data_IF_744078079271
#
_entry.id   IF_744078079271
#
_cell.length_a   1.000
_cell.length_b   1.000
_cell.length_c   1.000
_cell.angle_alpha   90.00
_cell.angle_beta   90.00
_cell.angle_gamma   90.00
#
_symmetry.space_group_name_H-M   'P 1'
#
loop_
_entity.id
_entity.type
_entity.pdbx_description
1 polymer ?
#
# COMPACT_ATOMS: atom_id res chain seq x y z
N UNK A 1 -29.25 10.86 -18.16
CA UNK A 1 -28.86 11.50 -16.95
C UNK A 1 -27.41 10.68 -16.12
N UNK A 2 -26.30 11.17 -16.14
CA UNK A 2 -25.69 10.24 -15.65
C UNK A 2 -25.18 10.13 -14.17
N UNK A 3 -25.54 8.91 -13.54
CA UNK A 3 -25.71 8.76 -11.59
C UNK A 3 -24.30 9.19 -11.29
N UNK A 4 -24.27 9.83 -10.26
CA UNK A 4 -23.12 10.49 -9.47
C UNK A 4 -22.42 9.75 -8.93
N UNK A 5 -21.17 8.90 -9.38
CA UNK A 5 -20.55 8.12 -8.23
C UNK A 5 -19.30 8.65 -7.52
N UNK A 6 -19.80 8.34 -6.35
CA UNK A 6 -18.42 8.70 -5.15
C UNK A 6 -17.45 7.43 -4.98
N UNK A 7 -16.18 7.71 -5.36
CA UNK A 7 -15.40 7.32 -4.85
C UNK A 7 -14.52 7.65 -3.88
N UNK A 8 -14.10 6.76 -2.11
CA UNK A 8 -13.73 7.23 -1.03
C UNK A 8 -12.24 6.29 -1.35
N UNK A 9 -11.22 7.33 -1.30
CA UNK A 9 -9.64 6.75 -1.12
C UNK A 9 -9.00 7.21 0.35
N UNK A 10 -8.75 5.99 0.79
CA UNK A 10 -8.29 6.30 2.63
C UNK A 10 -6.43 5.74 2.48
N UNK A 11 -5.56 6.77 2.66
CA UNK A 11 -4.23 6.24 3.08
C UNK A 11 -4.38 5.29 4.51
N UNK A 12 -3.36 4.30 4.65
CA UNK A 12 -3.50 3.31 6.12
C UNK A 12 -2.72 3.97 6.68
N UNK A 13 -3.01 3.69 8.15
CA UNK A 13 -2.13 4.69 9.26
C UNK A 13 -0.49 4.48 9.60
N UNK A 14 -0.13 5.51 10.36
CA UNK A 14 0.96 4.98 10.48
C UNK A 14 1.93 3.68 10.98
N UNK A 15 2.30 3.28 10.20
CA UNK A 15 2.90 1.48 10.52
C UNK A 15 4.53 1.71 11.52
N UNK A 16 4.75 0.72 12.31
CA UNK A 16 5.87 0.39 13.29
C UNK A 16 7.37 0.65 12.08
N UNK A 17 7.13 0.63 10.91
CA UNK A 17 8.25 0.78 10.10
C UNK A 17 8.15 2.29 9.72
N UNK A 18 7.35 2.98 9.52
CA UNK A 18 7.54 4.56 9.53
C UNK A 18 7.83 4.98 10.58
N UNK A 19 7.16 5.15 12.05
CA UNK A 19 7.62 5.37 13.17
C UNK A 19 9.17 5.33 13.40
N UNK A 20 9.78 4.02 12.91
CA UNK A 20 11.13 3.99 13.04
C UNK A 20 11.89 4.39 11.87
N UNK A 21 11.47 5.07 11.37
CA UNK A 21 12.21 5.46 10.16
C UNK A 21 12.99 5.12 8.94
N UNK A 22 12.26 3.41 8.58
CA UNK A 22 12.82 2.80 7.39
C UNK A 22 11.72 3.05 5.87
N UNK A 23 12.57 2.84 5.46
CA UNK A 23 11.72 1.72 4.30
C UNK A 23 10.98 0.55 4.22
N UNK A 24 9.61 0.68 4.11
CA UNK A 24 8.81 -0.46 4.22
C UNK A 24 8.68 -1.09 3.43
N UNK A 25 8.06 -0.83 1.57
CA UNK A 25 7.64 -0.95 0.37
C UNK A 25 6.63 -2.39 0.73
N UNK A 26 7.01 -3.70 0.46
CA UNK A 26 6.25 -4.84 0.74
C UNK A 26 6.61 -5.65 2.04
N UNK A 27 7.38 -5.02 2.80
CA UNK A 27 7.58 -6.01 4.32
C UNK A 27 5.90 -5.33 4.89
N UNK A 28 5.42 -6.49 5.29
CA UNK A 28 4.33 -6.63 5.48
C UNK A 28 4.53 -6.30 7.34
N UNK A 29 4.44 -4.57 7.68
CA UNK A 29 4.54 -3.97 8.78
C UNK A 29 3.34 -3.44 9.87
N UNK A 30 2.76 -3.84 10.89
CA UNK A 30 1.70 -3.62 11.06
C UNK A 30 1.62 -2.33 11.11
N UNK A 31 0.18 -1.75 11.75
CA UNK A 31 0.35 -0.15 12.24
C UNK A 31 0.39 -0.11 13.37
N UNK A 32 1.11 1.40 13.87
CA UNK A 32 1.63 1.39 15.39
C UNK A 32 0.30 1.91 16.34
N UNK A 33 0.06 1.93 17.33
CA UNK A 33 -0.68 2.44 17.96
C UNK A 33 -1.46 4.43 17.30
N UNK A 34 -0.45 4.86 16.78
CA UNK A 34 -1.19 6.15 16.32
C UNK A 34 -1.80 5.65 15.11
N UNK A 35 -0.86 4.68 14.52
CA UNK A 35 -1.76 4.79 13.03
C UNK A 35 -3.15 4.06 13.27
N UNK A 36 -3.76 3.31 14.69
CA UNK A 36 -4.54 2.90 14.59
C UNK A 36 -5.86 4.02 14.77
N UNK A 37 -5.19 5.31 15.94
CA UNK A 37 -6.22 6.35 16.16
C UNK A 37 -6.14 7.31 15.09
N UNK A 38 -5.48 6.97 13.93
CA UNK A 38 -5.80 7.95 12.62
C UNK A 38 -6.64 6.77 11.84
N UNK A 39 -6.82 5.73 11.81
CA UNK A 39 -7.91 4.85 11.03
C UNK A 39 -9.04 5.04 11.95
N UNK A 40 -9.22 5.35 13.54
CA UNK A 40 -10.32 5.69 13.68
C UNK A 40 -11.14 7.30 13.44
N UNK A 41 -9.89 7.92 13.56
CA UNK A 41 -10.39 8.83 13.23
C UNK A 41 -10.91 9.68 11.76
N UNK A 42 -10.19 8.42 10.88
CA UNK A 42 -10.80 8.45 9.38
C UNK A 42 -12.05 7.69 9.61
N UNK A 43 -12.51 7.13 10.24
CA UNK A 43 -13.88 6.08 10.70
C UNK A 43 -14.65 7.21 11.00
N UNK A 44 -14.43 7.98 11.62
CA UNK A 44 -15.09 9.12 12.95
C UNK A 44 -15.76 10.06 11.41
N UNK A 45 -14.51 10.68 10.89
CA UNK A 45 -14.83 11.93 9.26
C UNK A 45 -16.27 10.70 8.47
N UNK A 46 -15.96 9.48 8.16
CA UNK A 46 -16.82 8.82 7.17
C UNK A 46 -17.82 8.71 8.08
N UNK A 47 -18.45 8.14 9.16
CA UNK A 47 -19.40 8.44 9.85
C UNK A 47 -20.08 10.25 9.88
N UNK A 48 -19.38 10.79 10.09
CA UNK A 48 -20.29 12.56 10.06
C UNK A 48 -20.57 12.79 8.38
N UNK A 49 -19.74 12.42 7.74
CA UNK A 49 -20.26 12.61 6.17
C UNK A 49 -21.13 12.00 5.78
N UNK A 50 -21.94 10.35 6.54
CA UNK A 50 -23.26 10.04 6.11
C UNK A 50 -22.73 8.80 4.84
N UNK A 51 -21.49 8.55 4.71
CA UNK A 51 -21.01 8.13 3.46
C UNK A 51 -21.79 6.20 3.43
N UNK A 52 -22.52 6.03 2.26
CA UNK A 52 -22.56 4.79 2.17
C UNK A 52 -21.59 4.04 1.41
N UNK A 53 -21.42 2.86 1.92
CA UNK A 53 -20.69 2.09 0.49
C UNK A 53 -21.03 1.11 0.42
N UNK A 54 -20.67 -0.02 -1.29
CA UNK A 54 -21.67 -1.55 -1.55
C UNK A 54 -20.09 -2.52 -1.05
N UNK A 55 -18.54 -1.56 -1.22
CA UNK A 55 -17.57 -3.00 -1.39
C UNK A 55 -16.62 -1.65 -1.39
N UNK A 56 -15.68 -2.40 -0.76
CA UNK A 56 -14.03 -2.29 0.02
C UNK A 56 -12.61 -3.00 -1.15
N UNK A 57 -11.95 -2.17 -1.35
CA UNK A 57 -10.66 -2.75 -2.05
C UNK A 57 -9.75 -2.66 -0.77
N UNK A 58 -8.67 -3.28 -0.73
CA UNK A 58 -7.40 -2.86 -0.41
C UNK A 58 -6.25 -3.76 -0.69
N UNK A 59 -4.84 -3.67 -0.17
CA UNK A 59 -4.07 -4.09 -0.86
C UNK A 59 -4.03 -5.53 0.13
N UNK A 60 -2.52 -5.97 -0.18
CA UNK A 60 -2.31 -7.92 0.76
C UNK A 60 -1.86 -7.25 1.51
N UNK A 61 -1.59 -6.26 2.44
CA UNK A 61 -0.69 -5.71 3.76
C UNK A 61 -1.11 -5.25 4.53
N UNK A 62 -0.93 -6.07 5.92
CA UNK A 62 -1.97 -5.74 7.16
C UNK A 62 -1.91 -4.63 7.36
N UNK A 63 -1.09 -3.46 7.62
CA UNK A 63 -1.46 -2.13 7.83
C UNK A 63 -2.53 -1.48 7.13
N UNK A 64 -2.93 -1.35 5.40
CA UNK A 64 -3.80 -1.87 4.72
C UNK A 64 -5.52 -2.27 5.27
N UNK A 65 -5.40 -3.66 5.25
CA UNK A 65 -5.84 -4.28 5.74
C UNK A 65 -7.01 -3.95 7.09
N UNK A 66 -5.59 -3.59 8.27
CA UNK A 66 -6.33 -3.29 9.80
C UNK A 66 -6.83 -1.97 9.52
N UNK A 67 -6.61 -1.13 8.82
CA UNK A 67 -7.10 0.30 9.07
C UNK A 67 -8.41 0.03 8.17
N UNK A 68 -8.63 -0.68 7.14
CA UNK A 68 -9.90 -1.06 6.39
C UNK A 68 -10.36 -1.56 7.33
N UNK A 69 -10.40 -2.54 8.32
CA UNK A 69 -11.16 -3.25 9.25
C UNK A 69 -11.17 -2.65 10.96
N UNK A 70 -10.69 -1.44 10.81
CA UNK A 70 -11.19 -0.79 12.11
C UNK A 70 -12.21 0.54 11.88
N UNK A 71 -12.01 0.94 10.05
CA UNK A 71 -12.99 1.64 9.56
C UNK A 71 -14.32 1.08 9.44
N UNK A 72 -14.78 -0.11 9.06
CA UNK A 72 -15.68 -0.88 8.91
C UNK A 72 -16.23 -1.75 10.33
N UNK A 73 -15.26 -1.65 11.23
CA UNK A 73 -16.10 -2.20 12.35
C UNK A 73 -17.15 -0.81 13.38
N UNK A 74 -16.02 0.05 13.08
CA UNK A 74 -16.37 1.21 13.95
C UNK A 74 -17.50 1.44 13.19
N UNK A 75 -17.98 1.90 12.06
CA UNK A 75 -19.02 2.40 10.92
C UNK A 75 -19.96 1.07 10.74
N UNK A 76 -20.25 -0.35 12.15
CA UNK A 76 -20.75 -0.95 11.76
C UNK A 76 -20.87 -1.38 10.21
N UNK A 77 -19.99 -1.36 8.87
CA UNK A 77 -19.63 -2.05 7.93
C UNK A 77 -20.08 -3.16 7.77
N UNK A 78 -20.98 -4.19 6.91
CA UNK A 78 -20.36 -5.58 6.83
C UNK A 78 -20.60 -5.54 5.14
N UNK A 79 -18.56 -5.74 4.36
CA UNK A 79 -18.80 -4.85 3.04
C UNK A 79 -17.92 -6.08 2.32
N UNK A 80 -18.35 -6.73 1.37
CA UNK A 80 -17.62 -7.52 0.94
C UNK A 80 -15.95 -6.69 0.08
N UNK A 81 -14.84 -7.81 0.32
CA UNK A 81 -13.87 -6.80 0.66
C UNK A 81 -12.84 -7.63 -0.19
N UNK A 82 -12.66 -6.98 -1.30
CA UNK A 82 -11.42 -7.53 -2.74
C UNK A 82 -10.23 -6.73 -2.39
N UNK A 83 -9.14 -8.22 -1.74
CA UNK A 83 -7.80 -7.41 -1.72
C UNK A 83 -6.96 -7.95 -3.23
N UNK A 84 -5.95 -7.22 -3.26
CA UNK A 84 -5.25 -7.44 -4.68
C UNK A 84 -4.13 -6.45 -4.27
N UNK A 85 -2.90 -7.48 -4.47
CA UNK A 85 -1.48 -6.93 -4.35
C UNK A 85 -1.06 -6.14 -5.09
N UNK A 86 -1.75 -5.68 -6.76
CA UNK A 86 -1.58 -4.85 -7.40
C UNK A 86 -1.96 -3.04 -6.78
N UNK A 87 -3.11 -3.15 -5.17
CA UNK A 87 -2.49 -1.87 -4.47
C UNK A 87 -1.93 -1.75 -3.40
N UNK A 88 -0.85 -2.64 -3.58
CA UNK A 88 0.64 -2.71 -2.50
C UNK A 88 1.06 -1.12 -2.43
N UNK A 89 1.66 -0.62 -1.92
CA UNK A 89 2.64 0.00 -1.56
C UNK A 89 3.62 -0.53 -2.77
N UNK A 90 4.70 1.22 -3.29
CA UNK A 90 5.91 0.75 -3.88
C UNK A 90 6.87 -0.23 -3.33
N UNK A 91 7.50 -0.92 -4.11
CA UNK A 91 8.19 -2.07 -3.37
C UNK A 91 9.68 -1.13 -3.64
N UNK A 92 10.27 -1.03 -2.51
CA UNK A 92 11.56 -0.09 -2.00
C UNK A 92 12.92 -0.95 -2.29
N UNK A 93 12.30 -2.17 -2.97
CA UNK A 93 14.21 -3.41 -3.66
C UNK A 93 15.19 -3.37 -2.03
N UNK A 94 15.97 -3.44 -2.51
CA UNK A 94 17.23 -3.66 -1.62
C UNK A 94 17.30 -2.51 -0.49
N UNK A 95 16.32 -1.53 -0.51
CA UNK A 95 15.85 -0.59 0.53
C UNK A 95 15.38 -1.13 1.56
N UNK A 96 14.49 -1.92 1.28
CA UNK A 96 13.22 -2.56 2.75
C UNK A 96 13.72 -3.04 3.76
N UNK A 97 13.44 -2.24 4.93
CA UNK A 97 14.13 -2.54 5.84
C UNK A 97 15.26 -1.33 6.76
N UNK A 98 16.22 -0.79 5.94
CA UNK A 98 17.11 0.30 6.01
C UNK A 98 16.71 1.54 6.94
N UNK A 99 17.51 2.20 7.62
CA UNK A 99 16.59 2.96 7.74
C UNK A 99 17.25 4.56 7.17
N UNK A 100 16.32 5.38 6.92
CA UNK A 100 16.36 6.50 5.87
C UNK A 100 17.57 7.54 6.30
N UNK A 101 17.28 7.52 7.05
CA UNK A 101 18.93 8.61 7.67
C UNK A 101 20.37 8.01 7.20
N UNK A 102 20.13 6.76 7.67
CA UNK A 102 21.30 6.29 7.28
C UNK A 102 21.99 5.59 5.76
N UNK A 103 20.87 5.73 5.39
CA UNK A 103 21.38 5.46 3.66
C UNK A 103 21.49 7.06 3.05
N UNK A 104 20.56 7.91 3.78
CA UNK A 104 21.17 9.57 3.43
C UNK A 104 22.83 9.84 3.82
N UNK A 105 23.04 9.12 4.88
CA UNK A 105 24.32 9.39 5.04
C UNK A 105 25.15 8.52 3.98
N UNK A 106 24.59 7.47 3.96
CA UNK A 106 25.65 6.69 3.10
C UNK A 106 25.81 6.74 1.69
N UNK A 107 24.57 7.21 0.74
CA UNK A 107 24.05 7.62 -0.74
C UNK A 107 24.26 9.02 -0.73
N UNK A 108 23.94 9.56 0.34
CA UNK A 108 23.68 10.85 -0.22
C UNK A 108 21.83 11.30 -0.20
N UNK A 109 21.59 12.41 0.49
CA UNK A 109 20.34 12.79 0.59
C UNK A 109 19.54 12.76 -0.90
N UNK A 110 19.99 13.32 -1.68
CA UNK A 110 19.99 13.42 -2.75
C UNK A 110 19.64 12.53 -4.14
N UNK A 111 20.39 11.33 -3.24
CA UNK A 111 20.08 10.11 -4.19
C UNK A 111 19.07 9.61 -3.67
N UNK A 112 18.88 9.55 -2.44
CA UNK A 112 17.90 8.97 -1.37
C UNK A 112 16.30 9.66 -1.41
N UNK A 113 16.72 11.36 -2.05
CA UNK A 113 15.76 11.97 -2.62
C UNK A 113 14.83 11.29 -3.88
N UNK A 114 15.73 11.22 -4.97
CA UNK A 114 15.41 10.55 -6.06
C UNK A 114 14.21 9.43 -5.86
N UNK A 115 15.43 8.20 -4.85
CA UNK A 115 14.74 6.73 -4.81
C UNK A 115 13.33 6.93 -4.10
N UNK A 116 13.06 8.08 -3.34
CA UNK A 116 11.74 8.19 -3.14
C UNK A 116 10.78 9.20 -3.73
N UNK A 117 11.12 10.07 -4.25
CA UNK A 117 10.46 11.20 -4.92
C UNK A 117 10.33 11.01 -6.62
N UNK A 118 11.05 10.44 -7.19
CA UNK A 118 11.23 10.80 -8.65
C UNK A 118 9.99 9.46 -9.03
N UNK A 119 9.70 9.80 -10.38
CA UNK A 119 8.41 8.95 -10.89
C UNK A 119 8.52 7.68 -11.34
N UNK A 120 10.18 7.67 -12.17
CA UNK A 120 10.63 6.73 -13.16
C UNK A 120 11.94 6.04 -12.17
N UNK A 121 12.78 6.72 -11.58
CA UNK A 121 13.62 6.37 -10.72
C UNK A 121 13.54 5.19 -9.90
N UNK A 122 14.26 3.89 -10.25
CA UNK A 122 13.78 2.71 -9.08
C UNK A 122 15.10 2.83 -8.08
N UNK A 123 14.57 2.12 -7.03
CA UNK A 123 15.84 2.03 -5.63
C UNK A 123 17.02 0.38 -6.55
N UNK A 124 17.79 0.65 -5.90
CA UNK A 124 18.69 -0.65 -5.69
C UNK A 124 17.70 -1.98 -6.09
N UNK A 125 17.54 -2.71 -7.22
CA UNK A 125 16.84 -4.24 -7.06
C UNK A 125 17.05 -5.11 -6.08
N UNK A 126 16.34 -5.98 -5.14
CA UNK A 126 16.73 -6.96 -4.86
C UNK A 126 17.14 -8.33 -5.40
N UNK A 127 17.96 -8.79 -4.75
CA UNK A 127 18.63 -9.78 -5.02
C UNK A 127 17.64 -11.29 -5.35
N UNK A 128 17.38 -11.80 -6.36
CA UNK A 128 16.49 -13.21 -6.31
C UNK A 128 16.22 -14.06 -5.52
N UNK A 129 17.82 -14.33 -4.92
CA UNK A 129 18.13 -14.82 -3.28
C UNK A 129 17.57 -14.77 -2.35
N UNK A 130 16.83 -13.24 -2.36
CA UNK A 130 16.94 -12.46 -0.93
C UNK A 130 15.60 -13.22 -0.27
N UNK A 131 15.63 -13.32 1.20
CA UNK A 131 14.53 -14.03 1.89
C UNK A 131 13.50 -12.74 1.35
N UNK A 132 13.75 -12.17 1.53
CA UNK A 132 12.56 -10.76 0.94
C UNK A 132 12.18 -11.02 -0.21
N UNK A 133 12.41 -12.13 -1.05
CA UNK A 133 11.98 -12.12 -2.52
C UNK A 133 10.18 -12.33 -2.53
N UNK A 134 9.13 -11.28 -3.11
CA UNK A 134 7.54 -11.54 -3.07
C UNK A 134 7.14 -13.15 -3.68
N UNK A 135 7.97 -13.22 -4.35
CA UNK A 135 8.11 -14.74 -5.19
C UNK A 135 8.12 -15.81 -4.11
N UNK A 136 8.79 -15.79 -2.51
CA UNK A 136 8.89 -16.38 -1.20
C UNK A 136 7.86 -16.55 -0.47
N UNK A 137 6.88 -15.47 -0.33
CA UNK A 137 5.68 -14.97 0.27
C UNK A 137 4.63 -15.78 -0.12
N UNK A 138 4.06 -16.91 0.82
CA UNK A 138 3.09 -17.23 0.75
C UNK A 138 1.80 -16.86 -0.28
N UNK A 139 1.82 -15.23 0.32
CA UNK A 139 0.50 -14.28 0.08
C UNK A 139 0.44 -13.94 -1.08
N UNK A 140 1.53 -14.39 -2.10
CA UNK A 140 2.01 -14.57 -3.66
C UNK A 140 2.03 -15.72 -4.29
N UNK A 141 1.38 -16.81 -3.96
CA UNK A 141 1.76 -18.00 -4.36
C UNK A 141 1.13 -18.09 -5.60
N UNK A 142 0.00 -17.43 -5.66
CA UNK A 142 -1.26 -17.13 -6.57
C UNK A 142 -0.82 -16.09 -7.80
N UNK A 143 0.41 -15.76 -7.64
CA UNK A 143 0.58 -14.09 -8.71
C UNK A 143 1.64 -15.04 -9.67
N UNK A 144 1.80 -14.59 -10.87
CA UNK A 144 2.90 -14.95 -11.93
C UNK A 144 4.25 -14.29 -11.11
N UNK A 145 5.73 -15.78 -11.14
CA UNK A 145 6.62 -14.71 -10.75
C UNK A 145 7.04 -13.43 -11.25
N UNK A 146 7.30 -13.23 -12.34
CA UNK A 146 7.74 -12.40 -13.29
C UNK A 146 6.71 -10.94 -12.79
N UNK A 147 5.86 -11.29 -12.48
CA UNK A 147 5.28 -10.31 -12.36
C UNK A 147 4.96 -9.08 -10.54
N UNK A 148 5.93 -10.02 -10.47
CA UNK A 148 6.57 -9.81 -9.03
C UNK A 148 7.89 -8.87 -8.56
N UNK A 149 7.59 -7.63 -8.02
CA UNK A 149 8.48 -6.48 -8.39
C UNK A 149 10.17 -7.40 -7.25
N UNK A 150 11.36 -7.06 -7.47
CA UNK A 150 12.38 -6.71 -6.90
C UNK A 150 12.46 -5.23 -6.69
N UNK A 151 12.07 -4.06 -6.93
CA UNK A 151 12.51 -3.54 -6.99
C UNK A 151 11.20 -1.97 -7.59
N UNK A 152 10.65 -1.21 -7.32
CA UNK A 152 9.76 -0.28 -8.54
C UNK A 152 9.92 1.13 -8.27
N UNK A 153 9.53 1.88 -9.65
CA UNK A 153 9.55 3.34 -9.08
C UNK A 153 8.29 3.48 -9.33
N UNK A 154 7.85 4.72 -9.17
CA UNK A 154 6.25 5.00 -9.19
C UNK A 154 5.91 4.93 -10.21
N UNK A 155 6.44 4.82 -11.69
CA UNK A 155 5.79 4.69 -12.91
C UNK A 155 5.59 3.32 -12.72
N UNK A 156 6.12 2.20 -12.32
CA UNK A 156 5.65 0.68 -12.05
C UNK A 156 4.75 0.57 -11.12
N UNK A 157 4.71 1.08 -10.20
CA UNK A 157 3.21 1.12 -9.08
C UNK A 157 1.79 1.85 -10.18
N UNK A 158 2.18 2.72 -11.03
CA UNK A 158 0.64 3.43 -11.86
C UNK A 158 0.36 2.35 -12.77
N UNK A 159 1.60 1.42 -13.51
CA UNK A 159 1.41 0.35 -14.31
C UNK A 159 0.69 -0.67 -13.91
N UNK A 160 0.74 -1.58 -12.78
CA UNK A 160 0.07 -2.12 -11.64
C UNK A 160 -1.09 -1.88 -11.52
N UNK A 161 -1.18 -0.40 -10.67
CA UNK A 161 -2.50 -0.09 -10.44
C UNK A 161 -3.32 -0.21 -11.48
N UNK A 162 -3.17 0.71 -12.09
CA UNK A 162 -3.98 0.43 -13.67
C UNK A 162 -4.35 -1.04 -13.83
N UNK A 163 -3.66 -1.76 -14.03
CA UNK A 163 -4.28 -3.34 -14.34
C UNK A 163 -5.66 -3.38 -13.18
N UNK A 164 -5.34 -3.22 -11.88
CA UNK A 164 -6.48 -3.48 -10.72
C UNK A 164 -7.67 -2.52 -11.21
N UNK A 165 -7.52 -1.58 -11.84
CA UNK A 165 -8.02 -0.17 -11.90
C UNK A 165 -9.27 -0.38 -12.60
N UNK A 166 -8.77 -0.99 -14.08
CA UNK A 166 -9.75 -1.91 -14.91
C UNK A 166 -10.57 -2.40 -15.06
N UNK A 167 -10.21 -3.77 -14.26
CA UNK A 167 -10.49 -5.09 -14.59
C UNK A 167 -11.36 -4.95 -13.15
N UNK A 168 -10.98 -4.58 -12.16
CA UNK A 168 -11.84 -4.72 -11.12
C UNK A 168 -12.91 -3.40 -10.51
N UNK A 169 -11.83 -2.28 -9.90
CA UNK A 169 -12.21 -1.29 -9.42
C UNK A 169 -13.32 -0.39 -10.07
N UNK A 170 -12.81 0.35 -11.81
CA UNK A 170 -13.68 0.84 -12.46
C UNK A 170 -15.03 0.01 -13.18
N UNK A 171 -14.90 -1.09 -13.22
CA UNK A 171 -16.80 -1.74 -13.39
C UNK A 171 -17.24 -2.28 -11.82
N UNK A 172 -16.96 -2.16 -10.75
CA UNK A 172 -17.84 -1.41 -9.78
C UNK A 172 -18.41 -0.28 -9.15
N UNK A 173 -17.55 0.93 -10.05
CA UNK A 173 -18.25 1.77 -10.32
C UNK A 173 -19.08 2.42 -10.83
N UNK A 174 -20.24 1.41 -12.29
CA UNK A 174 -20.49 1.43 -12.74
C UNK A 174 -22.39 1.10 -12.07
#
# INVERSE_FOLDING_TARGET
MGRLVRLVLVRHGESTYNRQNRFTGWIDAPLSENGKREAERAANLIAREGFKFRIAFTSVLKRAVNTLQIIMRKNSLNLDVVKCWRLNERHYGALQGLNKGEMALKYGERQVLLWRRSYSVRPPMLQKSSSMNPARDPRYRDVPKDELPLGESLADTVKRVRKCWNSSIKKRLR
#
